data_IF_532479707942
#
_entry.id   IF_532479707942
#
_cell.length_a   1.000
_cell.length_b   1.000
_cell.length_c   1.000
_cell.angle_alpha   90.00
_cell.angle_beta   90.00
_cell.angle_gamma   90.00
#
_symmetry.space_group_name_H-M   'P 1'
#
loop_
_entity.id
_entity.type
_entity.pdbx_description
1 polymer ?
#
# COMPACT_ATOMS: atom_id res chain seq x y z
N UNK A 1 54.02 7.35 -17.58
CA UNK A 1 53.63 6.12 -16.90
C UNK A 1 51.92 6.22 -16.55
N UNK A 2 51.08 6.06 -17.29
CA UNK A 2 49.96 6.27 -17.57
C UNK A 2 48.97 4.72 -17.29
N UNK A 3 48.78 3.85 -15.84
CA UNK A 3 48.38 2.87 -15.41
C UNK A 3 47.13 2.99 -15.78
N UNK A 4 46.47 2.66 -16.71
CA UNK A 4 45.63 1.90 -17.29
C UNK A 4 44.32 0.88 -15.98
N UNK A 5 44.45 1.72 -15.36
CA UNK A 5 43.36 0.74 -14.18
C UNK A 5 42.17 0.03 -15.15
N UNK A 6 42.56 -0.99 -15.11
CA UNK A 6 42.00 -2.05 -15.83
C UNK A 6 40.30 -2.23 -15.19
N UNK A 7 39.08 -2.38 -15.64
CA UNK A 7 38.01 -2.67 -15.25
C UNK A 7 37.44 -3.34 -14.08
N UNK A 8 38.46 -4.20 -13.79
CA UNK A 8 38.64 -5.36 -12.83
C UNK A 8 39.28 -4.86 -11.40
N UNK A 9 39.90 -3.91 -11.59
CA UNK A 9 40.28 -3.41 -10.68
C UNK A 9 39.85 -2.48 -9.82
N UNK A 10 38.93 -1.46 -10.36
CA UNK A 10 37.88 -0.65 -10.22
C UNK A 10 36.94 -1.04 -9.09
N UNK A 11 36.34 -2.03 -9.37
CA UNK A 11 35.20 -2.27 -8.79
C UNK A 11 35.86 -2.94 -6.86
N UNK A 12 36.77 -3.80 -6.33
CA UNK A 12 37.29 -3.75 -4.75
C UNK A 12 37.68 -2.75 -4.82
N UNK A 13 38.66 -1.47 -4.99
CA UNK A 13 38.45 -0.29 -4.67
C UNK A 13 37.52 0.66 -4.65
N UNK A 14 36.53 0.80 -5.23
CA UNK A 14 35.32 1.37 -5.48
C UNK A 14 34.24 0.78 -4.39
N UNK A 15 34.37 -0.27 -4.32
CA UNK A 15 33.50 -0.59 -3.11
C UNK A 15 33.85 0.20 -2.00
N UNK A 16 35.27 -0.08 -1.72
CA UNK A 16 35.83 0.10 -0.35
C UNK A 16 35.94 1.67 -0.06
N UNK A 17 36.17 2.05 -1.04
CA UNK A 17 36.32 3.74 -1.22
C UNK A 17 34.22 4.55 -0.67
N UNK A 18 33.87 3.76 -1.38
CA UNK A 18 32.08 4.14 -1.24
C UNK A 18 31.63 3.24 0.21
N UNK A 19 31.72 1.96 0.80
CA UNK A 19 32.13 1.45 2.14
C UNK A 19 32.57 2.42 3.25
N UNK A 20 33.39 3.29 2.94
CA UNK A 20 33.76 4.33 3.77
C UNK A 20 32.70 6.16 3.71
N UNK A 21 32.53 5.97 2.60
CA UNK A 21 31.73 6.97 2.61
C UNK A 21 30.16 6.91 2.99
N UNK A 22 29.79 5.28 3.09
CA UNK A 22 28.33 4.83 3.13
C UNK A 22 27.53 5.61 4.67
N UNK A 23 28.38 5.67 5.64
CA UNK A 23 27.26 6.32 6.82
C UNK A 23 27.07 7.20 6.47
N UNK A 24 27.14 8.55 5.63
CA UNK A 24 27.18 9.86 5.01
C UNK A 24 25.88 9.92 4.23
N UNK A 25 26.05 8.60 3.34
CA UNK A 25 25.42 8.62 2.28
C UNK A 25 23.94 7.72 2.61
N UNK A 26 23.93 6.82 3.73
CA UNK A 26 22.93 6.63 4.54
C UNK A 26 21.73 7.82 5.64
N UNK A 27 23.09 8.74 5.77
CA UNK A 27 22.57 9.82 7.01
C UNK A 27 21.37 10.64 6.21
N UNK A 28 21.91 11.03 4.76
CA UNK A 28 21.30 11.87 3.93
C UNK A 28 19.86 11.04 3.47
N UNK A 29 20.21 9.94 2.83
CA UNK A 29 18.97 9.37 2.40
C UNK A 29 18.16 8.94 3.60
N UNK A 30 18.28 8.60 4.70
CA UNK A 30 17.60 8.70 6.18
C UNK A 30 16.92 10.15 6.07
N UNK A 31 17.39 11.19 6.21
CA UNK A 31 17.12 12.57 6.49
C UNK A 31 15.81 12.90 5.42
N UNK A 32 16.18 12.83 4.12
CA UNK A 32 15.85 12.82 2.90
C UNK A 32 14.41 12.45 2.84
N UNK A 33 14.12 11.02 3.09
CA UNK A 33 13.32 10.16 3.45
C UNK A 33 12.39 10.59 4.62
N UNK A 34 12.63 11.33 5.38
CA UNK A 34 11.82 11.96 6.91
C UNK A 34 10.45 11.91 6.85
N UNK A 35 10.46 12.11 5.58
CA UNK A 35 8.95 12.70 5.86
C UNK A 35 7.79 11.68 4.99
N UNK A 36 8.26 10.48 4.79
CA UNK A 36 7.74 9.28 4.54
C UNK A 36 6.43 9.16 5.50
N UNK A 37 5.42 8.89 5.63
CA UNK A 37 4.59 8.47 6.43
C UNK A 37 4.89 6.93 7.63
N UNK A 38 4.84 5.92 6.08
CA UNK A 38 4.87 4.89 6.46
C UNK A 38 6.52 4.10 6.74
N UNK A 39 6.66 3.56 7.72
CA UNK A 39 7.94 3.12 8.20
C UNK A 39 9.11 2.00 7.14
N UNK A 40 7.86 1.27 6.92
CA UNK A 40 8.73 0.47 5.62
C UNK A 40 8.86 0.58 4.49
N UNK A 41 7.85 1.64 4.08
CA UNK A 41 8.37 2.57 3.03
C UNK A 41 9.60 3.71 3.09
N UNK A 42 9.49 4.20 4.04
CA UNK A 42 10.64 5.20 4.29
C UNK A 42 12.10 3.89 4.09
N UNK A 43 12.13 3.30 5.28
CA UNK A 43 13.34 2.18 5.09
C UNK A 43 13.35 1.25 3.54
N UNK A 44 12.55 1.06 2.17
CA UNK A 44 12.67 0.84 1.39
C UNK A 44 13.27 2.45 0.48
N UNK A 45 12.94 2.99 0.65
CA UNK A 45 13.29 4.14 -0.24
C UNK A 45 14.28 4.61 0.12
N UNK A 46 14.72 4.55 1.41
CA UNK A 46 16.06 4.71 1.86
C UNK A 46 17.36 3.73 1.49
N UNK A 47 16.92 2.62 1.51
CA UNK A 47 18.21 1.75 0.79
C UNK A 47 18.06 1.47 -0.51
N UNK A 48 17.01 2.00 -1.57
CA UNK A 48 16.79 2.29 -2.88
C UNK A 48 18.13 3.80 -3.34
N UNK A 49 18.18 4.66 -2.55
CA UNK A 49 18.86 5.74 -2.48
C UNK A 49 20.06 5.72 -2.40
N UNK A 50 20.38 4.64 -1.25
CA UNK A 50 22.14 4.31 -1.23
C UNK A 50 22.38 3.51 -2.51
N UNK A 51 21.45 2.26 -3.33
CA UNK A 51 22.01 1.96 -4.54
C UNK A 51 21.60 2.98 -5.25
N UNK A 52 21.19 3.73 -5.55
CA UNK A 52 21.40 4.64 -6.65
C UNK A 52 22.59 5.89 -6.82
N UNK A 53 22.77 5.90 -5.25
CA UNK A 53 24.35 6.61 -5.05
C UNK A 53 25.53 5.42 -5.80
N UNK A 54 25.32 4.42 -5.03
CA UNK A 54 26.40 3.38 -5.25
C UNK A 54 26.59 3.29 -7.18
N UNK A 55 25.08 3.12 -7.63
CA UNK A 55 25.30 2.90 -9.34
C UNK A 55 26.07 4.30 -9.76
N UNK A 56 25.55 5.59 -8.76
CA UNK A 56 26.20 6.89 -9.66
C UNK A 56 27.09 7.01 -9.44
N UNK A 57 27.94 6.47 -8.17
CA UNK A 57 29.63 6.48 -7.73
C UNK A 57 30.54 6.15 -8.81
N UNK A 58 30.42 4.32 -9.12
CA UNK A 58 30.63 3.63 -9.95
C UNK A 58 30.75 4.44 -11.22
N UNK A 59 29.39 4.72 -11.59
CA UNK A 59 29.41 5.43 -12.78
C UNK A 59 30.68 6.56 -13.13
N UNK A 60 30.87 7.67 -12.37
CA UNK A 60 31.92 8.55 -11.90
C UNK A 60 33.22 8.44 -12.10
N UNK A 61 33.51 7.10 -11.25
CA UNK A 61 34.83 6.53 -11.53
C UNK A 61 34.73 6.05 -12.87
N UNK A 62 34.19 5.12 -13.83
CA UNK A 62 34.13 5.04 -15.38
C UNK A 62 34.98 6.30 -16.00
N UNK A 63 33.98 7.71 -15.36
CA UNK A 63 34.41 8.76 -16.19
C UNK A 63 35.59 9.50 -15.43
N UNK A 64 36.49 8.80 -15.43
CA UNK A 64 37.75 9.28 -14.65
C UNK A 64 37.66 10.46 -13.41
N UNK A 65 36.13 10.60 -12.82
CA UNK A 65 35.57 11.64 -11.66
C UNK A 65 36.27 10.66 -10.71
N UNK A 66 36.10 11.93 -9.66
CA UNK A 66 36.59 11.95 -7.69
C UNK A 66 35.75 12.09 -6.89
N UNK A 67 34.50 10.87 -7.37
CA UNK A 67 33.12 11.25 -6.31
C UNK A 67 33.39 11.17 -5.09
N UNK A 68 34.23 10.79 -4.17
CA UNK A 68 34.66 11.03 -3.13
C UNK A 68 34.50 12.61 -2.46
N UNK A 69 34.56 13.64 -3.24
CA UNK A 69 35.17 15.14 -2.76
C UNK A 69 33.94 15.71 -2.88
N UNK A 70 32.35 14.94 -2.97
CA UNK A 70 30.93 15.46 -3.63
C UNK A 70 29.70 14.27 -3.32
N UNK A 71 30.39 13.21 -2.38
CA UNK A 71 29.45 12.38 -1.52
C UNK A 71 28.33 12.60 -1.35
N UNK A 72 28.10 13.84 -0.16
CA UNK A 72 27.42 14.51 -0.05
C UNK A 72 25.74 15.00 -1.17
N UNK A 73 26.38 15.72 -2.06
CA UNK A 73 25.88 15.68 -3.45
C UNK A 73 25.18 14.58 -4.09
N UNK A 74 25.67 13.60 -3.85
CA UNK A 74 25.27 11.91 -4.83
C UNK A 74 24.45 11.42 -4.33
N UNK A 75 24.58 11.55 -2.42
CA UNK A 75 23.24 11.04 -2.16
C UNK A 75 22.13 12.08 -2.08
N UNK A 76 22.21 12.88 -2.11
CA UNK A 76 21.30 13.88 -2.41
C UNK A 76 20.19 13.73 -3.39
N UNK A 77 21.32 13.55 -4.53
CA UNK A 77 20.15 13.84 -6.03
C UNK A 77 19.84 12.40 -5.54
N UNK A 78 20.45 11.04 -5.45
CA UNK A 78 19.98 10.02 -5.52
C UNK A 78 18.82 9.91 -4.33
N UNK A 79 18.53 10.07 -3.22
CA UNK A 79 17.51 10.14 -2.24
C UNK A 79 16.50 10.92 -3.24
N UNK A 80 16.70 11.77 -4.08
CA UNK A 80 15.39 13.16 -4.76
C UNK A 80 15.19 11.96 -5.33
N UNK A 81 15.85 11.20 -6.74
CA UNK A 81 15.51 10.15 -7.61
C UNK A 81 14.55 9.42 -6.81
N UNK A 82 15.14 8.54 -5.90
CA UNK A 82 13.97 7.40 -5.19
C UNK A 82 13.02 7.80 -5.12
N UNK A 83 12.94 9.37 -4.79
CA UNK A 83 11.57 9.95 -4.00
C UNK A 83 10.98 10.33 -5.39
N UNK A 84 11.28 10.19 -6.71
CA UNK A 84 10.76 10.91 -7.75
C UNK A 84 11.06 9.18 -8.13
N UNK A 85 10.94 8.26 -7.72
CA UNK A 85 10.24 7.01 -8.37
C UNK A 85 11.54 5.99 -9.60
N UNK A 86 12.51 6.97 -9.00
CA UNK A 86 13.85 5.95 -9.86
C UNK A 86 14.20 4.97 -9.06
N UNK A 87 14.23 3.67 -9.73
CA UNK A 87 15.17 2.68 -8.93
C UNK A 87 16.26 1.90 -9.89
N UNK A 88 16.65 1.37 -9.17
CA UNK A 88 18.12 0.99 -10.03
C UNK A 88 18.19 0.14 -10.92
N UNK A 89 16.81 -1.01 -10.79
CA UNK A 89 16.30 -1.77 -11.80
C UNK A 89 14.71 -1.25 -12.05
N UNK A 90 14.86 -0.65 -13.39
CA UNK A 90 13.53 -0.15 -14.05
C UNK A 90 13.15 1.04 -13.49
N UNK A 91 11.84 1.94 -13.14
CA UNK A 91 11.46 2.56 -12.71
C UNK A 91 9.73 2.17 -12.63
N UNK A 92 9.39 3.10 -11.27
CA UNK A 92 8.09 3.24 -10.92
C UNK A 92 6.78 3.50 -12.43
N UNK A 93 5.98 3.38 -12.38
CA UNK A 93 5.32 3.04 -13.62
C UNK A 93 3.91 3.70 -13.19
N UNK A 94 4.13 5.27 -13.55
CA UNK A 94 3.36 6.43 -14.04
C UNK A 94 1.74 5.36 -14.01
N UNK A 95 1.41 4.72 -15.22
CA UNK A 95 0.35 4.02 -14.89
C UNK A 95 -0.17 2.62 -14.39
N UNK A 96 0.23 2.56 -13.65
CA UNK A 96 0.35 1.58 -12.17
C UNK A 96 -0.39 1.98 -11.15
N UNK A 97 -1.60 1.75 -10.64
CA UNK A 97 -2.64 2.65 -9.89
C UNK A 97 -2.20 2.39 -8.60
N UNK A 98 -1.47 1.38 -8.30
CA UNK A 98 -0.48 1.10 -6.85
C UNK A 98 0.57 1.82 -7.17
N UNK A 99 1.08 2.11 -7.86
CA UNK A 99 2.44 3.10 -7.95
C UNK A 99 2.56 3.85 -7.00
N UNK A 100 3.68 4.40 -6.27
CA UNK A 100 4.10 5.51 -5.34
C UNK A 100 3.81 7.01 -6.42
N UNK A 101 4.32 7.13 -7.66
CA UNK A 101 4.94 8.03 -8.65
C UNK A 101 3.26 8.28 -9.54
N UNK A 102 2.35 7.43 -9.36
CA UNK A 102 0.92 7.47 -9.71
C UNK A 102 0.42 8.74 -9.04
N UNK A 103 1.03 7.97 -7.17
CA UNK A 103 -0.37 9.12 -6.75
C UNK A 103 0.38 10.20 -6.39
N UNK A 104 2.20 10.37 -6.86
CA UNK A 104 2.76 11.54 -6.30
C UNK A 104 2.22 12.60 -7.57
N UNK A 105 1.97 12.68 -9.19
CA UNK A 105 1.45 12.73 -10.02
C UNK A 105 -0.34 13.54 -10.51
N UNK A 106 -0.64 13.12 -9.11
CA UNK A 106 -2.29 12.97 -8.76
C UNK A 106 -2.78 12.56 -10.06
N UNK A 107 -2.65 11.26 -10.41
CA UNK A 107 -3.34 10.93 -11.54
C UNK A 107 -3.77 9.61 -10.42
N UNK A 108 -3.91 8.95 -9.36
CA UNK A 108 -4.48 8.37 -9.09
C UNK A 108 -4.87 8.40 -7.73
N UNK A 109 -5.68 8.51 -6.93
CA UNK A 109 -6.33 8.82 -5.60
C UNK A 109 -6.46 7.35 -5.01
N UNK A 110 -5.75 7.05 -3.89
CA UNK A 110 -5.78 5.93 -3.82
C UNK A 110 -7.18 5.96 -2.43
N UNK A 111 -8.31 5.79 -1.97
CA UNK A 111 -8.64 6.06 -1.02
C UNK A 111 -8.52 4.77 -0.09
N UNK A 112 -8.73 4.67 1.27
CA UNK A 112 -9.33 3.09 1.51
C UNK A 112 -10.40 2.88 1.57
N UNK A 113 -10.59 1.34 1.50
CA UNK A 113 -12.50 0.86 1.48
C UNK A 113 -12.68 1.17 2.70
N UNK A 114 -13.91 1.75 3.27
CA UNK A 114 -14.32 2.14 4.10
C UNK A 114 -13.70 3.93 5.04
N UNK A 115 -12.75 4.44 4.24
CA UNK A 115 -12.90 5.72 4.30
C UNK A 115 -13.97 6.58 4.09
N UNK A 116 -13.80 7.86 4.89
CA UNK A 116 -14.95 8.90 4.70
C UNK A 116 -14.72 9.27 3.65
N UNK A 117 -14.99 9.89 1.95
CA UNK A 117 -14.81 10.79 0.95
C UNK A 117 -15.51 11.55 1.26
N UNK A 118 -15.15 13.04 1.63
CA UNK A 118 -15.95 14.15 1.54
C UNK A 118 -16.70 14.27 -0.31
N UNK A 119 -17.81 14.38 0.41
CA UNK A 119 -18.79 14.35 -1.14
C UNK A 119 -18.99 13.25 -1.86
N UNK A 120 -18.70 11.94 -1.39
CA UNK A 120 -19.52 11.03 -1.84
C UNK A 120 -20.21 10.66 -0.95
N UNK A 121 -22.07 10.03 -1.23
CA UNK A 121 -23.12 9.52 0.17
C UNK A 121 -21.86 8.40 0.91
N UNK A 122 -21.91 8.40 2.35
CA UNK A 122 -21.79 6.88 2.48
C UNK A 122 -22.19 5.72 1.54
N UNK A 123 -20.98 5.04 1.80
CA UNK A 123 -21.07 3.78 1.04
C UNK A 123 -21.85 3.14 2.07
N UNK A 124 -23.34 2.67 2.01
CA UNK A 124 -24.37 2.05 2.40
C UNK A 124 -23.21 0.62 2.98
N UNK A 125 -23.11 0.39 3.74
CA UNK A 125 -22.47 -1.24 4.25
C UNK A 125 -22.85 -2.43 3.13
N UNK A 126 -24.24 -2.43 2.35
CA UNK A 126 -24.68 -2.88 1.36
C UNK A 126 -23.14 -2.77 -0.07
N UNK A 127 -23.20 -1.81 -0.20
CA UNK A 127 -22.42 -1.19 -1.21
C UNK A 127 -20.74 -1.96 -0.80
N UNK A 128 -20.12 -1.79 0.26
CA UNK A 128 -19.47 -2.98 0.67
C UNK A 128 -18.99 -4.05 0.62
N UNK A 129 -20.43 -4.27 0.90
CA UNK A 129 -20.49 -6.04 0.84
C UNK A 129 -20.75 -6.51 -0.26
N UNK A 130 -20.97 -5.56 -1.19
CA UNK A 130 -20.89 -6.21 -2.86
C UNK A 130 -20.06 -6.27 -3.65
N UNK A 131 -18.95 -5.00 -2.99
CA UNK A 131 -17.31 -4.78 -3.48
C UNK A 131 -16.73 -5.93 -2.95
N UNK A 132 -16.56 -6.59 -2.12
CA UNK A 132 -16.03 -6.87 -0.92
C UNK A 132 -16.08 -8.34 -1.72
N UNK A 133 -17.60 -9.10 -2.16
CA UNK A 133 -17.89 -10.34 -2.39
C UNK A 133 -17.73 -10.53 -4.01
N UNK A 134 -17.18 -9.30 -4.50
CA UNK A 134 -16.95 -9.48 -6.15
C UNK A 134 -15.41 -9.20 -6.22
N UNK A 135 -14.75 -8.76 -5.19
CA UNK A 135 -13.75 -8.68 -5.32
C UNK A 135 -12.52 -10.04 -5.07
N UNK A 136 -13.30 -11.03 -4.30
CA UNK A 136 -12.95 -12.34 -3.89
C UNK A 136 -12.82 -13.49 -5.25
N UNK A 137 -11.78 -13.75 -5.32
CA UNK A 137 -11.46 -14.35 -6.37
C UNK A 137 -11.93 -15.99 -6.13
N UNK A 138 -12.28 -16.28 -5.00
CA UNK A 138 -12.61 -17.65 -5.12
C UNK A 138 -14.22 -17.60 -4.99
N UNK A 139 -14.76 -16.51 -5.14
CA UNK A 139 -16.47 -16.74 -5.44
C UNK A 139 -16.90 -16.65 -6.70
N UNK A 140 -17.28 -17.55 -7.76
CA UNK A 140 -17.81 -17.94 -8.36
C UNK A 140 -18.80 -16.54 -9.34
N UNK A 141 -18.63 -16.41 -10.67
CA UNK A 141 -19.89 -15.37 -11.06
C UNK A 141 -21.26 -15.11 -10.69
N UNK A 142 -21.77 -16.58 -10.99
CA UNK A 142 -23.38 -17.27 -10.27
C UNK A 142 -23.45 -16.60 -8.88
N UNK A 143 -22.50 -16.95 -8.26
CA UNK A 143 -22.88 -16.92 -6.69
C UNK A 143 -22.75 -15.56 -6.46
N UNK A 144 -21.75 -14.73 -6.85
CA UNK A 144 -21.54 -13.12 -6.85
C UNK A 144 -22.86 -12.42 -7.44
N UNK A 145 -23.50 -12.77 -8.59
CA UNK A 145 -24.67 -12.67 -9.00
C UNK A 145 -25.50 -12.50 -8.31
N UNK A 146 -26.15 -13.58 -7.72
CA UNK A 146 -26.79 -13.83 -6.95
C UNK A 146 -27.11 -13.12 -5.41
N UNK A 147 -25.90 -12.88 -4.88
CA UNK A 147 -25.52 -11.94 -4.01
C UNK A 147 -25.63 -10.71 -4.22
N UNK A 148 -25.03 -10.12 -5.26
CA UNK A 148 -26.32 -8.69 -5.46
C UNK A 148 -27.63 -8.42 -5.64
N UNK A 149 -28.26 -9.60 -6.25
CA UNK A 149 -29.40 -9.40 -6.26
C UNK A 149 -30.37 -9.92 -4.52
N UNK A 150 -29.89 -10.73 -4.05
CA UNK A 150 -30.62 -11.11 -2.62
C UNK A 150 -30.46 -10.51 -1.69
N UNK A 151 -28.57 -9.79 -1.32
CA UNK A 151 -28.43 -9.17 -0.21
C UNK A 151 -29.28 -7.63 0.01
N UNK A 152 -29.19 -7.09 -0.45
CA UNK A 152 -30.38 -6.10 -0.32
C UNK A 152 -31.56 -6.40 -0.41
N UNK A 153 -32.46 -7.21 -0.92
CA UNK A 153 -33.56 -8.06 -0.23
C UNK A 153 -33.58 -8.28 1.17
N UNK A 154 -33.08 -9.31 1.13
CA UNK A 154 -32.61 -9.83 2.71
C UNK A 154 -32.44 -8.46 3.60
N UNK A 155 -31.35 -7.70 3.52
CA UNK A 155 -30.96 -6.50 4.09
C UNK A 155 -32.61 -5.65 4.48
N UNK A 156 -33.17 -5.48 3.39
CA UNK A 156 -34.10 -4.56 3.54
C UNK A 156 -35.53 -4.83 4.61
N UNK A 157 -35.64 -6.25 4.42
CA UNK A 157 -36.20 -7.29 5.73
C UNK A 157 -35.72 -7.47 7.03
N UNK A 158 -34.99 -6.97 7.50
CA UNK A 158 -34.25 -6.42 8.62
C UNK A 158 -34.39 -5.56 9.10
N UNK A 159 -34.49 -5.88 10.56
CA UNK A 159 -35.12 -4.25 11.52
C UNK A 159 -33.90 -3.45 11.80
N UNK A 160 -34.29 -2.46 11.59
CA UNK A 160 -33.10 -1.03 11.95
C UNK A 160 -31.56 -1.53 12.69
N UNK A 161 -31.74 -2.22 13.90
CA UNK A 161 -30.61 -2.42 15.08
C UNK A 161 -30.04 -3.38 13.98
N UNK A 162 -30.73 -4.44 13.05
CA UNK A 162 -29.90 -5.83 12.53
C UNK A 162 -28.99 -5.11 11.50
N UNK A 163 -30.13 -4.06 10.61
CA UNK A 163 -29.77 -3.66 9.50
C UNK A 163 -28.74 -2.80 10.01
N UNK A 164 -28.16 -2.32 10.84
CA UNK A 164 -26.81 -1.41 11.25
C UNK A 164 -25.49 -2.46 11.57
N UNK A 165 -25.79 -3.72 12.49
CA UNK A 165 -24.93 -4.44 12.70
C UNK A 165 -24.56 -5.15 11.34
N UNK A 166 -26.04 -5.38 10.60
CA UNK A 166 -24.62 -6.11 9.36
C UNK A 166 -24.41 -5.34 8.39
N UNK A 167 -24.39 -3.85 8.57
CA UNK A 167 -23.61 -3.05 7.18
C UNK A 167 -22.23 -2.93 8.10
N UNK A 168 -22.43 -2.58 9.33
CA UNK A 168 -20.96 -2.37 9.79
C UNK A 168 -19.77 -3.64 9.52
N UNK A 169 -20.86 -5.50 9.91
CA UNK A 169 -19.93 -6.37 9.95
C UNK A 169 -19.33 -6.80 8.37
N UNK A 170 -20.41 -6.98 6.91
CA UNK A 170 -20.02 -6.40 5.79
C UNK A 170 -19.13 -5.49 5.20
N UNK A 171 -18.91 -4.52 6.21
CA UNK A 171 -17.99 -3.59 6.00
C UNK A 171 -16.39 -4.12 6.05
N UNK A 172 -16.63 -5.38 7.00
CA UNK A 172 -15.00 -6.09 7.44
C UNK A 172 -14.58 -5.09 9.09
N UNK A 173 -15.55 -4.71 9.60
CA UNK A 173 -15.54 -4.15 11.05
C UNK A 173 -15.40 -4.85 11.73
N UNK A 174 -14.15 -5.36 12.62
CA UNK A 174 -13.87 -5.95 13.57
C UNK A 174 -14.50 -5.84 14.82
N UNK A 175 -15.37 -7.34 15.49
CA UNK A 175 -16.24 -7.25 16.57
C UNK A 175 -16.25 -6.56 17.49
N UNK A 176 -14.77 -5.94 18.24
CA UNK A 176 -14.94 -5.01 19.53
C UNK A 176 -15.33 -3.45 18.81
N UNK A 177 -14.53 -2.88 17.08
CA UNK A 177 -15.14 -1.55 16.97
C UNK A 177 -16.41 -1.63 16.29
N UNK A 178 -17.11 -2.68 15.90
CA UNK A 178 -18.82 -2.55 15.91
C UNK A 178 -19.50 -3.00 16.88
N UNK A 179 -18.42 -3.18 18.04
CA UNK A 179 -19.64 -3.25 19.24
C UNK A 179 -19.62 -1.52 19.88
N UNK A 180 -18.20 -1.00 19.68
CA UNK A 180 -18.03 -0.07 20.26
C UNK A 180 -19.15 1.04 19.34
N UNK A 181 -19.20 0.84 17.95
CA UNK A 181 -20.06 1.64 17.15
C UNK A 181 -21.69 1.95 17.62
N UNK A 182 -22.23 0.24 17.94
CA UNK A 182 -23.32 0.00 18.17
C UNK A 182 -23.83 0.01 19.94
N UNK A 183 -23.20 0.47 20.60
CA UNK A 183 -22.92 0.28 21.88
C UNK A 183 -23.24 -0.85 22.76
N UNK A 184 -22.87 -1.88 21.79
CA UNK A 184 -23.47 -3.16 22.65
C UNK A 184 -21.83 -3.98 23.07
N UNK A 185 -22.31 -4.84 23.75
CA UNK A 185 -20.51 -5.68 24.06
C UNK A 185 -20.12 -6.42 22.81
N UNK A 186 -18.86 -7.21 23.14
CA UNK A 186 -18.72 -7.70 22.08
C UNK A 186 -19.14 -9.27 21.93
N UNK A 187 -19.36 -9.70 22.69
CA UNK A 187 -20.14 -10.96 22.90
C UNK A 187 -21.52 -10.82 22.21
N UNK A 188 -22.04 -10.20 21.94
CA UNK A 188 -23.82 -9.44 21.74
C UNK A 188 -23.49 -9.31 19.98
N UNK A 189 -22.14 -8.83 19.44
CA UNK A 189 -21.79 -8.62 17.93
C UNK A 189 -21.68 -10.41 17.54
N UNK A 190 -20.86 -11.00 18.20
CA UNK A 190 -20.57 -12.34 18.15
C UNK A 190 -21.59 -12.79 17.66
N UNK A 191 -23.03 -13.26 18.40
CA UNK A 191 -24.37 -13.68 19.06
C UNK A 191 -24.80 -13.42 17.70
N UNK A 192 -25.01 -11.69 17.01
CA UNK A 192 -25.69 -10.70 16.05
C UNK A 192 -24.82 -11.58 14.26
N UNK A 193 -23.76 -12.33 15.03
CA UNK A 193 -23.19 -12.62 13.68
C UNK A 193 -23.32 -14.12 13.20
N UNK A 194 -23.81 -14.60 14.30
CA UNK A 194 -24.83 -16.00 14.15
C UNK A 194 -26.12 -15.91 13.24
N UNK A 195 -26.72 -15.01 14.27
CA UNK A 195 -28.12 -14.96 14.36
C UNK A 195 -28.76 -14.13 12.58
N UNK A 196 -27.63 -13.78 12.06
CA UNK A 196 -27.93 -12.79 10.50
C UNK A 196 -27.49 -14.11 9.75
N UNK A 197 -25.91 -15.02 10.56
CA UNK A 197 -26.10 -15.80 9.29
C UNK A 197 -26.79 -16.84 9.07
N UNK A 198 -27.77 -17.37 10.31
CA UNK A 198 -28.63 -18.59 10.24
C UNK A 198 -29.81 -17.98 9.51
N UNK A 199 -30.39 -16.60 9.95
CA UNK A 199 -31.30 -15.67 8.95
C UNK A 199 -31.20 -15.49 7.61
N UNK A 200 -30.01 -15.48 6.92
CA UNK A 200 -29.54 -15.78 5.85
C UNK A 200 -29.46 -16.59 5.57
N UNK A 201 -29.39 -18.04 5.50
CA UNK A 201 -29.42 -19.59 5.37
C UNK A 201 -30.83 -19.85 4.85
N UNK A 202 -31.59 -19.26 6.16
CA UNK A 202 -33.19 -19.31 5.87
C UNK A 202 -34.03 -18.86 4.99
N UNK A 203 -32.99 -17.19 4.63
CA UNK A 203 -33.52 -16.72 3.17
C UNK A 203 -33.16 -17.33 2.20
N UNK A 204 -32.91 -18.04 1.80
CA UNK A 204 -32.79 -19.49 0.54
C UNK A 204 -33.60 -20.48 0.93
N UNK A 205 -33.46 -21.03 1.63
CA UNK A 205 -34.26 -22.04 2.15
C UNK A 205 -35.76 -21.51 1.97
N UNK A 206 -36.52 -20.54 1.93
CA UNK A 206 -38.04 -20.62 1.87
C UNK A 206 -37.82 -20.79 0.04
N UNK A 207 -39.33 -21.77 0.24
CA UNK A 207 -39.18 -22.08 -1.19
C UNK A 207 -40.20 -21.22 -2.16
N UNK A 208 -39.79 -20.59 -3.56
CA UNK A 208 -40.51 -19.78 -4.56
C UNK A 208 -41.62 -20.15 -4.85
#
# INVERSE_FOLDING_TARGET
MCVTLTAAMIVPAAREAFAAALPRVQAVARFTTRRVPCPDAREELAAEAVALAWRCYVALLRRGKDPAGFVTTIARRAAQAALAGRRVCGAEKVRDALSPLARLRGRVRMDRIGDRVPGRRRCSGEAVAAELVAADPRVKVPDQAAFRVDFPRFRGGLPPAKREALDLLAAGWGTGAAAARLGVSAGRVSQLRRELAEKWEAFHDEPS
#
